data_IF_220984657717
#
_entry.id   IF_220984657717
#
_cell.length_a   1.000
_cell.length_b   1.000
_cell.length_c   1.000
_cell.angle_alpha   90.00
_cell.angle_beta   90.00
_cell.angle_gamma   90.00
#
_symmetry.space_group_name_H-M   'P 1'
#
loop_
_entity.id
_entity.type
_entity.pdbx_description
1 polymer ?
#
# COMPACT_ATOMS: atom_id res chain seq x y z
N UNK A 1 9.72 -10.25 -4.79
CA UNK A 1 9.11 -9.26 -5.17
C UNK A 1 9.64 -8.67 -6.67
N UNK A 2 10.18 -9.22 -7.54
CA UNK A 2 9.90 -8.56 -9.19
C UNK A 2 8.81 -8.93 -9.80
N UNK A 3 8.48 -10.46 -9.47
CA UNK A 3 7.00 -10.83 -10.31
C UNK A 3 5.75 -9.95 -9.80
N UNK A 4 5.48 -9.41 -8.56
CA UNK A 4 5.10 -8.86 -7.88
C UNK A 4 5.13 -7.46 -8.63
N UNK A 5 5.88 -6.61 -8.99
CA UNK A 5 6.08 -5.25 -9.78
C UNK A 5 6.13 -5.46 -11.18
N UNK A 6 6.09 -6.46 -11.90
CA UNK A 6 5.97 -7.13 -13.14
C UNK A 6 4.04 -7.27 -13.08
N UNK A 7 3.75 -7.84 -12.58
CA UNK A 7 1.62 -8.44 -12.61
C UNK A 7 0.89 -7.02 -12.20
N UNK A 8 1.79 -5.51 -11.19
CA UNK A 8 1.12 -4.55 -11.10
C UNK A 8 1.54 -3.57 -12.33
N UNK A 9 2.68 -3.89 -13.06
CA UNK A 9 3.33 -3.24 -13.72
C UNK A 9 2.22 -3.63 -15.17
N UNK A 10 2.10 -4.54 -15.83
CA UNK A 10 0.93 -5.31 -16.41
C UNK A 10 -0.42 -5.05 -16.30
N UNK A 11 -1.04 -4.86 -15.00
CA UNK A 11 -2.63 -4.42 -14.62
C UNK A 11 -2.25 -2.78 -15.14
N UNK A 12 -1.50 -2.00 -14.48
CA UNK A 12 -1.59 -0.75 -14.93
C UNK A 12 -1.24 -0.26 -16.55
N UNK A 13 -0.43 -1.14 -16.87
CA UNK A 13 -0.54 -0.58 -18.68
C UNK A 13 -1.85 -1.43 -19.20
N UNK A 14 -2.76 -1.96 -18.28
CA UNK A 14 -4.16 -2.82 -19.06
C UNK A 14 -5.05 -1.88 -18.62
N UNK A 15 -4.50 -0.13 -18.20
CA UNK A 15 -6.01 0.71 -17.32
C UNK A 15 -6.21 -0.11 -15.86
N UNK A 16 -5.92 -1.05 -15.31
CA UNK A 16 -6.51 -1.55 -14.53
C UNK A 16 -5.62 -1.18 -12.86
N UNK A 17 -6.74 -0.59 -12.16
CA UNK A 17 -6.32 -0.24 -10.84
C UNK A 17 -5.76 -1.19 -9.53
N UNK A 18 -4.87 -1.35 -9.18
CA UNK A 18 -4.66 -2.35 -7.63
C UNK A 18 -4.25 -2.05 -6.81
N UNK A 19 -4.69 -3.02 -5.88
CA UNK A 19 -4.93 -2.54 -4.39
C UNK A 19 -3.82 -3.50 -3.60
N UNK A 20 -2.77 -3.12 -3.05
CA UNK A 20 -2.09 -4.04 -1.95
C UNK A 20 -2.95 -4.64 -0.91
N UNK A 21 -2.33 -5.65 -0.56
CA UNK A 21 -3.64 -6.55 0.32
C UNK A 21 -2.35 -7.42 1.14
N UNK A 22 -3.14 -7.35 2.24
CA UNK A 22 -2.39 -7.92 3.44
C UNK A 22 -2.66 -9.60 3.13
N UNK A 23 -2.67 -10.73 4.25
CA UNK A 23 -2.74 -11.73 4.29
C UNK A 23 -3.51 -12.19 5.45
N UNK A 24 -4.21 -13.23 5.79
CA UNK A 24 -4.93 -13.53 6.85
C UNK A 24 -4.51 -13.68 8.16
N UNK A 25 -3.12 -14.59 8.02
CA UNK A 25 -1.91 -14.41 9.19
C UNK A 25 -0.74 -13.50 8.24
N UNK A 26 -0.69 -12.19 9.24
CA UNK A 26 0.36 -11.51 9.51
C UNK A 26 1.52 -11.35 10.20
N UNK A 27 2.28 -10.49 10.05
CA UNK A 27 3.55 -9.98 11.26
C UNK A 27 3.34 -8.46 11.20
N UNK A 28 4.83 -8.52 12.31
CA UNK A 28 4.62 -6.88 12.56
C UNK A 28 5.19 -6.50 10.99
N UNK A 29 5.76 -6.63 10.77
CA UNK A 29 6.63 -6.64 9.12
C UNK A 29 5.74 -5.34 8.22
N UNK A 30 5.89 -4.53 7.88
CA UNK A 30 5.58 -3.65 7.33
C UNK A 30 5.68 -3.20 5.93
N UNK A 31 6.07 -3.91 5.42
CA UNK A 31 7.12 -4.01 4.08
C UNK A 31 5.54 -3.65 2.68
N UNK A 32 4.15 -3.96 2.85
CA UNK A 32 3.22 -3.49 1.67
C UNK A 32 2.77 -2.56 2.35
N UNK A 33 3.58 -1.52 3.13
CA UNK A 33 2.54 -0.46 3.10
C UNK A 33 3.71 0.30 2.33
N UNK A 34 5.31 -0.20 2.46
CA UNK A 34 5.87 1.08 1.45
C UNK A 34 5.63 0.19 0.27
N UNK A 35 5.31 -0.86 0.06
CA UNK A 35 5.13 -1.65 -1.67
C UNK A 35 3.81 -0.39 -2.23
N UNK A 36 2.94 -0.34 -1.15
CA UNK A 36 1.66 0.10 -1.99
C UNK A 36 2.17 1.55 -2.66
N UNK A 37 3.10 2.03 -1.44
CA UNK A 37 3.27 3.79 -2.10
C UNK A 37 4.19 3.85 -2.93
N UNK A 38 5.47 3.27 -2.98
CA UNK A 38 6.57 2.60 -4.22
C UNK A 38 6.02 2.59 -5.55
N UNK A 39 4.82 1.56 -5.06
CA UNK A 39 4.13 1.39 -6.60
C UNK A 39 3.26 2.02 -7.51
N UNK A 40 2.67 3.44 -6.69
CA UNK A 40 1.43 4.23 -6.29
C UNK A 40 0.17 3.16 -6.62
N UNK A 41 -0.11 2.80 -5.65
CA UNK A 41 -1.20 1.87 -6.11
C UNK A 41 -2.45 2.56 -5.70
N UNK A 42 -2.29 3.83 -5.00
CA UNK A 42 -3.62 4.08 -4.61
C UNK A 42 -4.54 3.99 -3.61
N UNK A 43 -4.42 2.27 -3.45
CA UNK A 43 -5.60 1.77 -2.40
C UNK A 43 -4.46 0.52 -1.75
N UNK A 44 -4.69 0.49 -0.61
CA UNK A 44 -4.44 -0.76 0.32
C UNK A 44 -5.51 -1.67 1.15
N UNK A 45 -5.65 -2.80 1.27
CA UNK A 45 -6.73 -3.61 2.69
C UNK A 45 -5.48 -4.15 3.19
N UNK A 46 -5.49 -3.63 4.65
CA UNK A 46 -4.17 -4.28 5.73
C UNK A 46 -5.17 -4.48 6.64
N UNK A 47 -6.44 -4.55 6.82
CA UNK A 47 -7.48 -4.98 8.02
C UNK A 47 -8.08 -4.26 8.85
N UNK A 48 -9.21 -4.54 9.81
CA UNK A 48 -9.32 -3.59 10.60
C UNK A 48 -8.18 -2.85 11.11
N UNK A 49 -8.79 -1.42 12.00
CA UNK A 49 -7.87 -0.87 12.85
C UNK A 49 -7.44 -0.93 14.06
N UNK A 50 -7.05 -2.75 14.07
CA UNK A 50 -7.37 -3.19 15.14
C UNK A 50 -6.29 -4.15 14.71
N UNK A 51 -5.71 -5.06 16.25
CA UNK A 51 -4.97 -5.82 15.97
C UNK A 51 -3.37 -5.82 15.58
N UNK A 52 -2.31 -5.60 15.84
CA UNK A 52 -1.01 -4.70 15.86
C UNK A 52 -0.37 -5.38 14.65
N UNK A 53 -0.68 -6.53 14.14
CA UNK A 53 -0.05 -6.40 12.66
C UNK A 53 -0.88 -5.83 11.54
N UNK A 54 -1.85 -5.53 11.97
CA UNK A 54 -2.74 -4.82 10.92
C UNK A 54 -2.15 -2.92 11.05
N UNK A 55 -2.28 -2.58 11.98
CA UNK A 55 -2.08 -1.65 12.46
C UNK A 55 -0.49 -0.72 12.30
N UNK A 56 0.56 -1.95 11.93
CA UNK A 56 1.98 -1.57 11.47
C UNK A 56 2.21 -1.18 10.32
N UNK A 57 1.11 -1.64 9.46
CA UNK A 57 1.10 -0.33 8.39
C UNK A 57 0.62 0.44 8.17
N UNK A 58 -0.51 0.38 8.41
CA UNK A 58 -1.45 1.43 8.99
C UNK A 58 -0.53 2.95 9.14
N UNK A 59 0.34 2.42 10.65
CA UNK A 59 1.26 3.33 10.92
C UNK A 59 2.52 3.95 10.61
N UNK A 60 2.85 2.66 9.63
CA UNK A 60 3.81 3.33 8.53
C UNK A 60 3.29 3.55 7.31
N UNK A 61 2.40 3.46 7.16
CA UNK A 61 1.77 5.05 6.01
C UNK A 61 1.49 6.05 6.59
N UNK A 62 1.57 6.63 8.08
CA UNK A 62 1.40 7.76 8.41
C UNK A 62 3.09 8.36 8.62
N UNK A 63 3.90 7.54 8.88
CA UNK A 63 5.58 7.60 8.80
C UNK A 63 5.95 8.02 7.56
N UNK A 64 5.32 7.43 6.60
CA UNK A 64 5.81 7.72 5.05
C UNK A 64 5.02 9.05 4.64
N UNK A 65 4.42 9.22 4.81
CA UNK A 65 3.40 10.58 5.22
C UNK A 65 3.65 12.05 5.17
N UNK A 66 4.30 11.43 6.60
CA UNK A 66 5.36 12.54 7.40
C UNK A 66 6.01 12.75 6.59
N UNK A 67 7.31 11.80 6.48
CA UNK A 67 8.42 11.99 5.76
C UNK A 67 8.72 12.42 4.82
N UNK A 68 7.61 12.07 3.73
CA UNK A 68 7.19 12.79 2.26
C UNK A 68 6.64 14.25 2.27
N UNK A 69 6.51 14.39 3.79
CA UNK A 69 5.72 16.04 3.80
C UNK A 69 4.47 16.55 2.70
N UNK A 70 5.10 18.11 2.41
CA UNK A 70 4.05 18.71 1.08
C UNK A 70 4.40 17.75 -0.37
N UNK A 71 5.20 16.53 -0.53
CA UNK A 71 5.58 15.84 -2.17
C UNK A 71 4.39 14.92 -1.52
N UNK A 72 4.23 14.19 -0.68
CA UNK A 72 2.94 13.46 -0.14
C UNK A 72 1.30 13.70 -1.19
N UNK A 73 0.64 12.79 -1.67
CA UNK A 73 -0.76 13.16 -2.19
C UNK A 73 -1.30 11.86 -1.92
N UNK A 74 -2.48 11.99 -1.11
CA UNK A 74 -3.27 11.29 -0.74
C UNK A 74 -4.33 11.22 -1.99
N UNK A 75 -4.61 9.79 -2.04
CA UNK A 75 -5.23 9.02 -3.52
C UNK A 75 -6.74 9.85 -3.71
N UNK A 76 -7.82 9.58 -2.79
CA UNK A 76 -9.26 10.45 -2.64
C UNK A 76 -9.76 9.34 -3.54
N UNK A 77 -10.70 10.17 -3.68
CA UNK A 77 -11.53 9.86 -5.06
C UNK A 77 -10.80 9.72 -6.31
N UNK A 78 -9.77 9.64 -6.36
CA UNK A 78 -8.79 9.45 -7.35
C UNK A 78 -8.62 8.02 -7.21
N UNK A 79 -8.80 6.95 -5.87
CA UNK A 79 -7.85 5.84 -6.06
C UNK A 79 -7.90 5.07 -7.06
N UNK A 80 -8.50 4.64 -8.47
CA UNK A 80 -8.33 3.89 -9.40
C UNK A 80 -7.29 4.04 -10.22
#
# INVERSE_FOLDING_TARGET
ITESIEAVTMAKKAGWAIMASHRSGETEDTFIADLAVGLSAGQIKTGAPCRSERLAKYNQLLRIEEELGAKARYAGEDFR
#
